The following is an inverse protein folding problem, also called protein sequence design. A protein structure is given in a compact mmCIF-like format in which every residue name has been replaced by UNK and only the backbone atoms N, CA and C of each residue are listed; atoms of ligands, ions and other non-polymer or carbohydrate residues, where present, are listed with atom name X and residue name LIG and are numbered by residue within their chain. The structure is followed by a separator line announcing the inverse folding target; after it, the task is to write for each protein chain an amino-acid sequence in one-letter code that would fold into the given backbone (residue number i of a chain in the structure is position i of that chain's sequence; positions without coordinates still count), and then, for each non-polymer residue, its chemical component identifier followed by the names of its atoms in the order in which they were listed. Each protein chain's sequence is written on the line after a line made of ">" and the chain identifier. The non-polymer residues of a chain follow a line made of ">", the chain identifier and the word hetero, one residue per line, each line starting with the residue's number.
data_IF_903639545398
#
_entry.id   IF_903639545398
#
_cell.length_a   1.000
_cell.length_b   1.000
_cell.length_c   1.000
_cell.angle_alpha   90.00
_cell.angle_beta   90.00
_cell.angle_gamma   90.00
#
_symmetry.space_group_name_H-M   'P 1'
#
loop_
_entity.id
_entity.type
_entity.pdbx_description
1 polymer ?
#
# COMPACT_ATOMS: atom_id res chain seq x y z
N UNK A 1 -5.72 -7.44 16.84
CA UNK A 1 -5.32 -5.99 17.40
C UNK A 1 -5.19 -6.32 18.86
N UNK A 2 -3.43 -6.00 18.57
CA UNK A 2 -2.97 -5.77 20.51
C UNK A 2 -3.17 -4.17 20.86
N UNK A 3 -4.06 -4.28 21.70
CA UNK A 3 -4.50 -2.96 22.37
C UNK A 3 -4.59 -3.73 23.85
N UNK A 4 -4.41 -2.28 24.51
CA UNK A 4 -4.31 -2.91 26.20
C UNK A 4 -5.79 -2.92 26.55
N UNK A 5 -6.78 -2.53 26.08
CA UNK A 5 -8.46 -2.66 26.54
C UNK A 5 -8.88 -3.21 25.01
N UNK A 6 -8.41 -4.26 24.11
CA UNK A 6 -9.35 -4.46 22.80
C UNK A 6 -10.18 -3.54 22.94
N UNK A 7 -11.40 -4.03 22.15
CA UNK A 7 -12.48 -2.68 21.34
C UNK A 7 -12.71 -1.53 22.12
N UNK A 8 -12.31 -1.42 23.84
CA UNK A 8 -12.33 -0.51 24.76
C UNK A 8 -11.63 0.13 25.29
N UNK A 9 -10.46 0.28 24.15
CA UNK A 9 -9.38 1.39 24.30
C UNK A 9 -9.58 2.08 23.83
N UNK A 10 -9.18 3.41 24.64
CA UNK A 10 -9.47 5.12 24.84
C UNK A 10 -8.54 5.54 23.44
N UNK A 11 -9.27 6.21 22.37
CA UNK A 11 -8.23 6.43 21.69
C UNK A 11 -8.58 8.06 21.65
N UNK A 12 -7.56 8.71 21.98
CA UNK A 12 -7.22 10.24 21.76
C UNK A 12 -8.00 11.59 20.73
N UNK A 13 -8.25 12.21 20.68
CA UNK A 13 -8.90 13.27 18.97
C UNK A 13 -7.32 12.85 18.13
N UNK A 14 -8.03 11.94 16.90
CA UNK A 14 -7.46 12.17 15.90
C UNK A 14 -6.26 10.45 16.05
N UNK A 15 -7.00 9.93 17.17
CA UNK A 15 -5.85 8.31 17.49
C UNK A 15 -4.56 8.72 17.74
N UNK A 16 -4.51 10.01 18.73
CA UNK A 16 -2.67 10.31 18.98
C UNK A 16 -2.00 9.15 19.94
N UNK A 17 -2.84 8.71 20.74
CA UNK A 17 -2.72 7.32 21.41
C UNK A 17 -2.10 5.97 20.44
N UNK A 18 -2.30 6.25 18.88
CA UNK A 18 -1.90 4.97 18.49
C UNK A 18 -0.83 4.99 17.65
N UNK A 19 -0.20 4.16 17.39
CA UNK A 19 0.99 4.07 16.03
C UNK A 19 0.63 4.35 14.93
N UNK A 20 1.25 4.88 14.09
CA UNK A 20 0.71 5.17 12.58
C UNK A 20 0.47 4.22 11.87
N UNK A 21 1.06 3.14 11.61
CA UNK A 21 0.23 1.64 11.03
C UNK A 21 -0.73 1.34 11.98
N UNK A 22 -0.97 1.12 13.38
CA UNK A 22 -2.37 1.13 14.00
C UNK A 22 -3.47 1.85 13.35
N UNK A 23 -2.89 3.10 13.69
CA UNK A 23 -4.00 3.83 12.58
C UNK A 23 -4.10 3.46 11.53
N UNK A 24 -3.70 3.16 10.60
CA UNK A 24 -4.01 2.91 9.24
C UNK A 24 -4.80 1.50 8.91
N UNK A 25 -4.43 0.85 10.01
CA UNK A 25 -5.60 -1.06 10.16
C UNK A 25 -6.80 -0.49 10.60
N UNK A 26 -6.90 0.84 11.32
CA UNK A 26 -8.04 1.05 11.53
C UNK A 26 -8.94 1.96 10.76
N UNK A 27 -8.59 2.82 9.52
CA UNK A 27 -8.69 3.25 8.74
C UNK A 27 -9.13 1.99 7.31
N UNK A 28 -8.52 0.77 7.33
CA UNK A 28 -9.09 -0.38 6.72
C UNK A 28 -10.00 -1.22 6.89
N UNK A 29 -10.41 -1.38 8.05
CA UNK A 29 -11.41 -1.87 8.69
C UNK A 29 -12.40 -1.34 8.72
N UNK A 30 -12.36 0.23 8.67
CA UNK A 30 -13.92 1.04 8.45
C UNK A 30 -14.18 1.39 6.78
N UNK A 31 -13.19 0.83 6.44
CA UNK A 31 -12.81 0.75 4.72
C UNK A 31 -13.77 -0.62 4.24
N UNK A 32 -13.16 -1.27 5.20
CA UNK A 32 -14.17 -2.90 4.80
C UNK A 32 -15.68 -3.35 5.36
N UNK A 33 -15.94 -2.26 6.60
CA UNK A 33 -17.41 -2.16 7.08
C UNK A 33 -17.83 -1.71 6.30
N UNK A 34 -17.73 -0.60 5.37
CA UNK A 34 -18.64 0.02 4.23
C UNK A 34 -18.86 -0.48 3.63
N UNK A 35 -18.35 -1.41 2.74
CA UNK A 35 -17.84 -2.78 1.72
C UNK A 35 -18.41 -2.17 0.36
N UNK A 36 -17.39 -0.96 0.29
CA UNK A 36 -17.26 -0.33 -1.00
C UNK A 36 -17.37 -1.11 -2.20
N UNK A 37 -17.79 -0.74 -3.51
CA UNK A 37 -17.50 -1.13 -4.43
C UNK A 37 -16.00 -1.04 -5.43
N UNK A 38 -15.77 -0.02 -5.42
CA UNK A 38 -14.55 0.94 -5.58
C UNK A 38 -13.70 1.56 -4.44
N UNK A 39 -12.66 0.86 -4.59
CA UNK A 39 -11.98 1.38 -2.86
C UNK A 39 -10.75 2.42 -3.59
N UNK A 40 -10.36 3.21 -3.34
CA UNK A 40 -9.60 4.09 -3.61
C UNK A 40 -8.28 4.53 -2.78
N UNK A 41 -7.04 3.67 -2.40
CA UNK A 41 -6.22 3.41 -1.39
C UNK A 41 -4.87 4.64 -1.86
N UNK A 42 -4.31 5.40 -1.37
CA UNK A 42 -3.44 6.43 -1.49
C UNK A 42 -2.10 5.43 -0.05
N UNK A 43 -1.31 5.30 -0.67
CA UNK A 43 0.06 4.08 0.55
C UNK A 43 0.62 5.12 0.65
N UNK A 44 0.72 5.62 2.31
CA UNK A 44 1.66 6.78 2.45
C UNK A 44 2.25 6.18 3.83
N UNK A 45 3.10 4.89 3.78
CA UNK A 45 3.83 4.41 4.91
C UNK A 45 5.44 4.45 5.07
N UNK A 46 5.93 5.45 5.26
CA UNK A 46 7.49 6.10 5.50
C UNK A 46 7.18 6.30 6.95
N UNK A 47 8.06 5.22 7.71
CA UNK A 47 8.43 5.39 8.93
C UNK A 47 7.52 4.34 9.73
N UNK A 48 7.18 2.78 9.41
CA UNK A 48 6.80 2.46 10.14
C UNK A 48 7.51 1.05 10.33
N UNK A 49 7.09 0.45 11.77
CA UNK A 49 8.15 -0.57 11.76
C UNK A 49 8.31 -2.17 11.16
N UNK A 50 9.56 -2.57 11.08
CA UNK A 50 8.89 -3.55 9.97
C UNK A 50 7.61 -5.03 10.62
N UNK A 51 7.30 -5.11 11.70
CA UNK A 51 6.58 -5.94 12.07
C UNK A 51 4.92 -5.16 11.88
N UNK A 52 4.83 -3.95 12.34
CA UNK A 52 3.72 -3.59 12.05
C UNK A 52 3.34 -3.43 10.31
N UNK A 53 4.31 -3.29 9.57
CA UNK A 53 4.69 -2.79 8.31
C UNK A 53 3.97 -3.78 7.60
N UNK A 54 4.27 -5.51 8.26
CA UNK A 54 3.83 -6.56 7.53
C UNK A 54 2.64 -6.87 7.86
N UNK A 55 1.80 -6.45 9.70
CA UNK A 55 0.34 -6.29 9.53
C UNK A 55 -0.77 -5.17 8.43
N UNK A 56 0.14 -4.18 8.00
CA UNK A 56 -0.44 -3.20 6.87
C UNK A 56 -0.58 -3.55 5.65
N UNK A 57 0.55 -4.57 5.34
CA UNK A 57 0.42 -4.88 4.26
C UNK A 57 -0.61 -6.13 3.87
N UNK A 58 -0.58 -7.24 5.12
CA UNK A 58 -1.75 -7.96 4.79
C UNK A 58 -3.52 -7.43 5.08
N UNK A 59 -3.07 -6.91 5.89
CA UNK A 59 -4.18 -5.87 5.49
C UNK A 59 -5.08 -4.95 4.11
N UNK A 60 -4.06 -4.78 3.54
CA UNK A 60 -4.33 -3.95 2.39
C UNK A 60 -4.28 -4.76 1.23
N UNK A 61 -4.13 -6.36 1.09
CA UNK A 61 -4.29 -6.94 0.16
C UNK A 61 -5.66 -8.17 0.64
N UNK A 62 -6.06 -7.74 2.23
CA UNK A 62 -7.65 -8.24 2.19
C UNK A 62 -8.55 -7.35 2.10
N UNK A 63 -7.76 -6.04 1.36
CA UNK A 63 -8.80 -4.46 1.00
C UNK A 63 -9.39 -4.99 -0.31
N UNK A 64 -7.77 -5.25 -0.55
CA UNK A 64 -7.92 -5.07 -2.41
C UNK A 64 -8.65 -6.27 -2.50
N UNK A 65 -9.24 -7.41 -2.18
CA UNK A 65 -9.54 -8.91 -2.74
C UNK A 65 -10.87 -8.65 -3.09
N UNK A 66 -11.82 -8.97 -4.08
CA UNK A 66 -13.09 -9.37 -4.45
C UNK A 66 -13.55 -7.70 -4.89
N UNK A 67 -12.80 -6.78 -5.16
CA UNK A 67 -13.72 -5.40 -5.40
C UNK A 67 -12.64 -4.48 -6.61
N UNK A 68 -13.25 -3.52 -7.20
CA UNK A 68 -11.99 -2.83 -8.22
C UNK A 68 -11.43 -1.70 -7.05
N UNK A 69 -10.20 -1.63 -7.31
CA UNK A 69 -9.44 -0.94 -6.18
C UNK A 69 -8.24 -0.14 -7.42
N UNK A 70 -8.13 0.74 -6.99
CA UNK A 70 -6.91 2.12 -7.50
C UNK A 70 -5.90 2.37 -6.12
N UNK A 71 -4.88 1.87 -6.57
CA UNK A 71 -4.18 1.91 -5.49
C UNK A 71 -2.70 2.95 -5.87
N UNK A 72 -2.58 4.11 -5.41
CA UNK A 72 -1.44 4.96 -5.29
C UNK A 72 -0.55 4.71 -4.21
N UNK A 73 1.07 4.21 -5.12
CA UNK A 73 1.51 2.77 -4.32
C UNK A 73 2.91 3.01 -4.32
N UNK A 74 3.89 3.35 -2.99
CA UNK A 74 4.94 3.66 -3.11
C UNK A 74 6.12 2.32 -2.77
N UNK A 75 4.83 1.48 -2.96
CA UNK A 75 6.33 0.27 -2.46
C UNK A 75 5.66 -0.94 -3.58
N UNK A 76 7.23 -1.15 -4.40
CA UNK A 76 7.05 -2.45 -5.07
C UNK A 76 5.78 -3.97 -4.91
N UNK A 77 6.10 -3.90 -3.60
CA UNK A 77 5.69 -5.23 -3.28
C UNK A 77 3.65 -5.17 -3.62
N UNK A 78 3.35 -4.07 -3.47
CA UNK A 78 2.07 -3.37 -3.84
C UNK A 78 1.88 -3.52 -4.89
N UNK A 79 2.36 -2.95 -5.50
CA UNK A 79 2.22 -2.67 -7.50
C UNK A 79 2.46 -4.53 -8.08
N UNK A 80 3.71 -4.77 -7.85
CA UNK A 80 3.70 -6.30 -8.55
C UNK A 80 2.82 -7.04 -8.79
N UNK A 81 1.82 -7.47 -7.70
CA UNK A 81 0.58 -7.74 -7.95
C UNK A 81 -0.55 -7.36 -8.55
N UNK A 82 -0.46 -6.31 -9.01
CA UNK A 82 -1.95 -5.20 -9.37
C UNK A 82 -2.26 -5.62 -10.92
N UNK A 83 -2.95 -5.87 -11.19
CA UNK A 83 -4.03 -6.23 -12.80
C UNK A 83 -3.05 -5.28 -13.49
N UNK A 84 -3.05 -4.31 -13.20
CA UNK A 84 -3.16 -3.06 -13.99
C UNK A 84 -1.81 -2.12 -13.67
N UNK A 85 -1.10 -1.33 -13.91
CA UNK A 85 -0.16 -0.58 -13.24
C UNK A 85 0.25 0.35 -14.71
N UNK A 86 -0.16 1.57 -13.84
CA UNK A 86 0.13 2.82 -14.91
C UNK A 86 0.86 4.12 -14.11
N UNK A 87 2.31 3.94 -15.26
CA UNK A 87 2.85 4.65 -14.81
C UNK A 87 2.79 6.34 -15.13
N UNK A 88 2.53 7.23 -14.24
CA UNK A 88 2.31 8.74 -14.58
C UNK A 88 3.40 9.58 -13.84
N UNK A 89 3.73 10.67 -15.08
CA UNK A 89 4.85 11.46 -14.81
C UNK A 89 4.44 12.79 -15.68
N UNK A 90 4.70 14.05 -14.96
CA UNK A 90 3.94 15.25 -15.12
C UNK A 90 2.31 15.44 -15.81
N UNK A 91 1.54 15.01 -14.70
CA UNK A 91 0.24 14.39 -15.41
C UNK A 91 -0.05 14.08 -16.32
N UNK A 92 0.70 13.34 -17.01
CA UNK A 92 0.25 11.89 -18.36
C UNK A 92 0.75 10.83 -18.03
N UNK A 93 0.09 9.90 -18.47
CA UNK A 93 0.00 8.39 -18.53
C UNK A 93 1.45 8.21 -19.52
N UNK A 94 1.98 7.88 -18.73
CA UNK A 94 3.56 7.26 -19.83
C UNK A 94 3.56 5.69 -20.11
N UNK A 95 3.11 5.29 -19.02
CA UNK A 95 2.96 3.56 -19.56
C UNK A 95 2.17 2.93 -18.58
N UNK A 96 1.24 2.12 -19.67
CA UNK A 96 0.61 0.92 -19.12
C UNK A 96 0.70 -0.25 -19.21
N UNK A 97 0.55 -1.25 -18.29
CA UNK A 97 0.52 -2.76 -18.47
C UNK A 97 0.67 -3.61 -17.14
N UNK A 98 0.72 -4.55 -16.93
CA UNK A 98 0.97 -5.83 -15.88
C UNK A 98 3.02 -5.85 -15.57
N UNK A 99 3.11 -6.05 -14.33
CA UNK A 99 5.01 -6.32 -14.04
C UNK A 99 5.51 -6.79 -15.21
N UNK A 100 4.99 -7.71 -15.48
CA UNK A 100 5.69 -8.29 -16.60
C UNK A 100 6.06 -7.83 -18.21
N UNK A 101 4.77 -7.04 -18.28
CA UNK A 101 4.94 -6.10 -19.52
C UNK A 101 5.87 -5.29 -19.51
N UNK A 102 5.80 -4.32 -18.43
CA UNK A 102 6.32 -3.09 -18.27
C UNK A 102 7.97 -3.40 -17.77
N UNK A 103 8.45 -4.39 -17.39
CA UNK A 103 9.73 -4.77 -17.06
C UNK A 103 10.67 -5.04 -18.23
N UNK A 104 9.64 -5.86 -19.48
CA UNK A 104 10.09 -5.73 -20.90
C UNK A 104 10.28 -5.10 -21.65
N UNK A 105 9.51 -3.74 -21.55
CA UNK A 105 9.68 -2.51 -21.95
C UNK A 105 10.84 -1.56 -22.10
N UNK A 106 11.17 -1.92 -20.62
CA UNK A 106 12.68 -1.58 -20.02
C UNK A 106 12.36 0.47 -20.08
N UNK A 107 11.26 1.04 -19.89
CA UNK A 107 10.87 2.02 -19.30
C UNK A 107 10.97 2.71 -18.35
N UNK A 108 10.04 3.48 -18.17
CA UNK A 108 10.22 4.31 -16.94
C UNK A 108 10.04 3.37 -15.48
N UNK A 109 9.01 2.75 -15.91
CA UNK A 109 8.54 1.74 -14.44
C UNK A 109 9.84 0.66 -14.39
N UNK A 110 10.69 -0.04 -15.12
CA UNK A 110 11.29 -1.28 -14.98
C UNK A 110 12.60 0.01 -14.05
N UNK A 111 13.05 1.08 -14.23
CA UNK A 111 14.24 1.92 -13.99
C UNK A 111 13.53 2.65 -11.82
N UNK A 112 12.67 2.37 -11.90
CA UNK A 112 11.89 2.45 -10.71
C UNK A 112 11.93 1.30 -9.87
N UNK A 113 11.78 0.27 -10.89
CA UNK A 113 12.09 -1.04 -10.34
C UNK A 113 13.27 -1.28 -9.78
N UNK A 114 14.23 -1.12 -10.72
CA UNK A 114 15.91 -1.76 -10.66
C UNK A 114 16.01 -0.73 -9.48
N UNK A 115 15.50 0.54 -9.69
CA UNK A 115 16.55 1.21 -8.43
C UNK A 115 16.19 0.86 -7.10
N UNK A 116 15.14 0.93 -6.27
CA UNK A 116 14.18 0.49 -5.71
C UNK A 116 14.73 -1.10 -5.27
N UNK A 117 15.09 -2.36 -6.12
CA UNK A 117 15.38 -3.28 -5.98
C UNK A 117 17.05 -3.69 -5.47
N UNK A 118 17.96 -2.42 -6.24
CA UNK A 118 19.14 -2.43 -5.82
C UNK A 118 19.23 -1.67 -4.87
N UNK A 119 18.51 -1.07 -3.87
CA UNK A 119 18.46 -0.17 -2.48
C UNK A 119 18.74 -0.87 -1.69
N UNK A 120 17.36 -2.09 -1.65
CA UNK A 120 17.19 -3.22 -1.01
C UNK A 120 18.20 -4.92 -0.90
N UNK A 121 18.80 -4.91 -2.04
CA UNK A 121 19.83 -5.82 -2.02
C UNK A 121 21.41 -5.05 -1.51
N UNK A 122 21.51 -3.87 -1.59
CA UNK A 122 22.64 -3.07 -0.56
C UNK A 122 22.69 -3.05 0.74
N UNK A 123 21.33 -3.04 1.40
CA UNK A 123 20.69 -3.04 2.71
C UNK A 123 20.77 -4.08 2.85
N UNK A 124 20.90 -5.13 2.76
CA UNK A 124 21.22 -6.60 3.41
C UNK A 124 22.39 -7.63 3.40
#
# INVERSE_FOLDING_TARGET
>A
MELEKGYNTEVNERGARLSLGQRQLISFARALLANPRILILDEATSNIDTQTEKLVQEGIEKILHGRTSFVVAHRLSTIRDCDKIMVINNGEIEEVGNHEELLKKKGSYYELYMAQYSFLSEGA
#
